data_IF_255315055999
#
_entry.id   IF_255315055999
#
_cell.length_a   1.000
_cell.length_b   1.000
_cell.length_c   1.000
_cell.angle_alpha   90.00
_cell.angle_beta   90.00
_cell.angle_gamma   90.00
#
_symmetry.space_group_name_H-M   'P 1'
#
loop_
_entity.id
_entity.type
_entity.pdbx_description
1 polymer ?
#
# COMPACT_ATOMS: atom_id res chain seq x y z
N UNK A 1 -7.57 -14.06 3.77
CA UNK A 1 -8.01 -12.51 3.22
C UNK A 1 -6.89 -12.13 2.39
N UNK A 2 -7.41 -11.39 0.94
CA UNK A 2 -5.69 -10.43 0.71
C UNK A 2 -6.02 -9.34 0.96
N UNK A 3 -4.84 -8.38 1.28
CA UNK A 3 -4.66 -7.50 2.12
C UNK A 3 -3.93 -6.72 0.61
N UNK A 4 -4.32 -5.37 0.39
CA UNK A 4 -3.64 -4.22 -0.64
C UNK A 4 -3.33 -3.29 0.18
N UNK A 5 -1.73 -2.58 -0.12
CA UNK A 5 -1.77 -1.48 0.52
C UNK A 5 -0.80 -0.48 -0.45
N UNK A 6 -1.22 0.75 0.16
CA UNK A 6 -0.47 1.71 -0.93
C UNK A 6 0.40 2.51 0.52
N UNK A 7 1.82 2.48 0.22
CA UNK A 7 2.99 3.49 1.23
C UNK A 7 3.38 4.81 0.16
N UNK A 8 3.08 5.82 1.14
CA UNK A 8 3.49 6.98 -0.24
C UNK A 8 5.20 7.28 0.75
N UNK A 9 6.05 7.61 -0.49
CA UNK A 9 7.56 7.71 0.08
C UNK A 9 7.70 8.87 0.59
N UNK A 10 7.22 9.93 0.45
CA UNK A 10 7.19 11.02 1.04
C UNK A 10 6.05 11.73 1.81
N UNK A 11 5.62 10.87 2.57
CA UNK A 11 4.47 10.93 3.93
C UNK A 11 5.31 11.71 4.84
N UNK A 12 4.72 13.21 5.21
CA UNK A 12 5.41 14.00 6.22
C UNK A 12 4.75 13.11 7.73
N UNK A 13 3.48 12.66 7.38
CA UNK A 13 3.36 11.93 8.73
C UNK A 13 3.66 10.63 9.07
N UNK A 14 3.81 9.52 8.08
CA UNK A 14 4.46 8.28 8.60
C UNK A 14 5.62 7.94 7.52
N UNK A 15 6.19 7.77 8.37
CA UNK A 15 7.64 6.58 7.67
C UNK A 15 7.24 5.62 6.86
N UNK A 16 7.72 5.68 5.96
CA UNK A 16 7.67 4.31 4.79
C UNK A 16 8.13 3.34 4.70
N UNK A 17 9.40 3.37 5.82
CA UNK A 17 9.82 2.37 6.37
C UNK A 17 9.23 1.45 7.08
N UNK A 18 8.83 2.19 8.05
CA UNK A 18 7.86 1.45 9.29
C UNK A 18 6.37 0.86 8.45
N UNK A 19 5.59 1.58 7.57
CA UNK A 19 5.18 0.99 6.68
C UNK A 19 5.87 -0.41 6.13
N UNK A 20 6.53 -0.14 5.30
CA UNK A 20 7.38 -1.77 4.51
C UNK A 20 7.61 -2.52 5.75
N UNK A 21 8.13 -2.17 7.20
CA UNK A 21 7.94 -3.58 8.03
C UNK A 21 6.61 -3.84 8.26
N UNK A 22 5.79 -2.94 9.12
CA UNK A 22 5.15 -3.32 9.13
C UNK A 22 4.11 -4.25 7.80
N UNK A 23 4.07 -4.12 6.76
CA UNK A 23 3.57 -4.95 5.57
C UNK A 23 4.19 -6.21 5.22
N UNK A 24 5.63 -6.57 6.13
CA UNK A 24 6.52 -7.94 6.54
C UNK A 24 5.97 -8.91 6.72
N UNK A 25 5.70 -8.12 8.16
CA UNK A 25 5.22 -8.92 9.51
C UNK A 25 3.37 -9.36 9.22
N UNK A 26 2.34 -8.42 8.14
CA UNK A 26 1.58 -9.25 8.35
C UNK A 26 1.13 -9.63 7.06
N UNK A 27 0.33 -10.92 7.41
CA UNK A 27 0.47 -12.27 6.05
C UNK A 27 -0.43 -11.54 5.04
N UNK A 28 -0.09 -11.87 3.81
CA UNK A 28 -1.16 -11.80 2.67
C UNK A 28 -1.04 -10.06 2.09
N UNK A 29 -0.24 -9.24 2.48
CA UNK A 29 -0.04 -7.99 1.90
C UNK A 29 0.64 -7.77 1.00
N UNK A 30 0.03 -7.01 -0.41
CA UNK A 30 0.84 -6.46 -1.42
C UNK A 30 0.82 -5.30 -1.55
N UNK A 31 1.72 -4.81 -1.07
CA UNK A 31 2.27 -3.41 -1.29
C UNK A 31 2.89 -2.58 -2.48
N UNK A 32 2.44 -1.38 -2.22
CA UNK A 32 3.29 -0.56 -3.57
C UNK A 32 3.14 0.62 -2.84
N UNK A 33 4.88 1.03 -3.03
CA UNK A 33 5.44 2.22 -2.39
C UNK A 33 5.35 2.92 -4.36
N UNK A 34 4.84 4.40 -4.08
CA UNK A 34 4.90 5.55 -4.69
C UNK A 34 5.28 6.91 -3.92
N UNK A 35 5.76 7.75 -4.96
CA UNK A 35 5.85 9.18 -4.75
C UNK A 35 5.42 9.93 -5.45
N UNK A 36 4.27 9.89 -6.04
CA UNK A 36 2.91 10.30 -6.93
C UNK A 36 2.21 11.60 -6.14
N UNK A 37 2.25 10.73 -4.64
CA UNK A 37 1.57 11.80 -3.51
C UNK A 37 1.83 11.33 -2.49
N UNK A 38 1.43 12.67 -1.41
CA UNK A 38 1.66 12.37 0.17
C UNK A 38 0.78 11.68 0.52
N UNK A 39 0.13 11.90 2.02
CA UNK A 39 -0.51 11.02 2.97
C UNK A 39 -2.07 11.21 2.78
N UNK A 40 -2.45 12.12 2.18
CA UNK A 40 -4.47 12.00 1.74
C UNK A 40 -4.22 11.50 0.12
N UNK A 41 -3.01 10.64 -0.83
CA UNK A 41 -2.65 10.79 -2.09
C UNK A 41 -4.66 9.68 -2.42
N UNK A 42 -5.08 8.87 -1.35
CA UNK A 42 -6.08 8.21 -1.92
C UNK A 42 -8.17 9.18 -2.26
N UNK A 43 -7.01 10.42 -1.68
CA UNK A 43 -8.40 11.72 -1.82
C UNK A 43 -8.37 12.47 -3.02
N UNK A 44 -7.02 12.54 -3.01
CA UNK A 44 -6.31 13.06 -4.29
C UNK A 44 -6.57 12.77 -5.83
N UNK A 45 -6.77 11.14 -6.17
CA UNK A 45 -7.13 10.46 -6.83
C UNK A 45 -7.24 9.25 -6.83
N UNK A 46 -8.66 9.43 -7.27
CA UNK A 46 -9.24 7.78 -7.81
C UNK A 46 -8.47 6.55 -8.38
N UNK A 47 -7.23 7.10 -8.89
CA UNK A 47 -6.22 6.14 -9.47
C UNK A 47 -5.65 4.96 -8.52
N UNK A 48 -5.39 5.51 -7.19
CA UNK A 48 -4.80 4.98 -6.36
C UNK A 48 -6.09 3.92 -5.91
N UNK A 49 -7.49 4.48 -5.59
CA UNK A 49 -8.10 3.27 -5.63
C UNK A 49 -8.45 1.97 -6.17
N UNK A 50 -8.41 2.27 -7.47
CA UNK A 50 -8.50 1.89 -8.42
C UNK A 50 -7.63 0.74 -8.73
N UNK A 51 -6.25 1.23 -8.13
CA UNK A 51 -5.33 0.22 -8.49
C UNK A 51 -4.99 -0.60 -7.25
N UNK A 52 -5.24 -0.31 -6.12
CA UNK A 52 -5.52 -1.28 -4.91
C UNK A 52 -6.46 -2.11 -5.21
N UNK A 53 -7.68 -1.76 -5.99
CA UNK A 53 -8.42 -3.23 -5.91
C UNK A 53 -8.29 -3.77 -6.93
N UNK A 54 -6.88 -3.63 -7.94
CA UNK A 54 -6.73 -4.59 -8.90
C UNK A 54 -5.52 -5.32 -8.13
N UNK A 55 -4.88 -4.94 -7.19
CA UNK A 55 -4.01 -6.08 -6.68
C UNK A 55 -5.05 -7.09 -5.51
N UNK A 56 -6.11 -6.86 -4.95
CA UNK A 56 -7.41 -7.21 -4.15
C UNK A 56 -7.40 -8.41 -4.95
N UNK A 57 -7.78 -8.03 -6.27
CA UNK A 57 -7.93 -9.32 -7.27
C UNK A 57 -6.84 -10.38 -7.30
N UNK A 58 -5.80 -10.01 -7.46
CA UNK A 58 -4.50 -10.48 -7.63
C UNK A 58 -4.42 -11.90 -6.55
N UNK A 59 -4.64 -11.28 -5.89
CA UNK A 59 -3.99 -11.90 -4.02
C UNK A 59 -2.61 -11.89 -3.57
N UNK A 60 -2.69 -11.50 -2.32
CA UNK A 60 -1.26 -11.29 -1.91
C UNK A 60 -0.68 -12.65 -1.89
N UNK A 61 1.27 -12.29 -1.29
CA UNK A 61 1.86 -13.86 -1.36
C UNK A 61 1.07 -14.54 0.08
N UNK A 62 1.24 -15.96 0.33
CA UNK A 62 1.13 -16.27 1.52
C UNK A 62 2.55 -16.15 2.18
N UNK A 63 2.42 -15.70 3.34
CA UNK A 63 3.90 -15.86 4.15
C UNK A 63 4.04 -16.74 4.50
N UNK A 64 5.19 -17.49 4.24
CA UNK A 64 6.19 -18.38 4.06
C UNK A 64 6.53 -18.63 5.24
#
# INVERSE_FOLDING_TARGET
MPVAAVIYHDDMYVDAGLSLETARHVANVQARVTNEFEHDGVRQSAAVLRRLMTFREQGGPLAS
#
